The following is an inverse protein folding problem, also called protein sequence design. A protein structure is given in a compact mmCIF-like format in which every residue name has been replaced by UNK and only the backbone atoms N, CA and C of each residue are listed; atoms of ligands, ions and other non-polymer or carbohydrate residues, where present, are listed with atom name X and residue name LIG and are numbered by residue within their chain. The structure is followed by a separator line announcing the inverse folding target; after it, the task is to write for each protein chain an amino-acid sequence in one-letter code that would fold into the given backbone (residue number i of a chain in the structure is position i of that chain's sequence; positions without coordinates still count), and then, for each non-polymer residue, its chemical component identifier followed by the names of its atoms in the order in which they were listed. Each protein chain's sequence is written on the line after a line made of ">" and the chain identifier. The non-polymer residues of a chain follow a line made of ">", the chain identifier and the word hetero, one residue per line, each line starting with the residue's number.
data_IF_311242474346
#
_entry.id   IF_311242474346
#
_cell.length_a   1.000
_cell.length_b   1.000
_cell.length_c   1.000
_cell.angle_alpha   90.00
_cell.angle_beta   90.00
_cell.angle_gamma   90.00
#
_symmetry.space_group_name_H-M   'P 1'
#
loop_
_entity.id
_entity.type
_entity.pdbx_description
1 polymer ?
#
# COMPACT_ATOMS: atom_id res chain seq x y z
N UNK A 1 32.85 -22.17 36.44
CA UNK A 1 33.38 -21.44 37.83
C UNK A 1 34.66 -20.53 36.56
N UNK A 2 33.62 -18.97 36.23
CA UNK A 2 35.25 -17.89 35.75
C UNK A 2 34.32 -16.76 36.07
N UNK A 3 34.70 -15.95 37.26
CA UNK A 3 34.39 -14.46 37.86
C UNK A 3 34.60 -13.25 36.90
N UNK A 4 33.91 -12.38 36.08
CA UNK A 4 34.33 -11.38 36.04
C UNK A 4 33.98 -10.58 37.17
N UNK A 5 35.05 -9.55 37.66
CA UNK A 5 34.92 -8.79 38.46
C UNK A 5 34.63 -7.10 37.60
N UNK A 6 32.91 -7.41 38.71
CA UNK A 6 33.21 -5.61 38.38
C UNK A 6 33.81 -4.28 38.85
N UNK A 7 33.98 -3.51 38.49
CA UNK A 7 35.39 -2.18 38.89
C UNK A 7 33.95 -1.21 38.28
N UNK A 8 33.42 -0.77 38.95
CA UNK A 8 33.44 1.03 39.30
C UNK A 8 32.57 2.19 38.29
N UNK A 9 31.94 3.03 39.16
CA UNK A 9 31.65 4.16 38.10
C UNK A 9 32.56 5.29 38.22
N UNK A 10 32.82 6.43 37.15
CA UNK A 10 33.24 7.24 37.40
C UNK A 10 32.35 8.24 37.38
N UNK A 11 31.74 8.73 38.11
CA UNK A 11 31.18 10.24 38.06
C UNK A 11 32.06 11.34 37.73
N UNK A 12 31.43 11.85 35.89
CA UNK A 12 32.55 13.15 35.78
C UNK A 12 31.41 14.29 35.72
N UNK A 13 31.10 15.46 36.62
CA UNK A 13 30.35 16.59 36.58
C UNK A 13 31.26 17.48 36.02
N UNK A 14 30.86 17.78 34.57
CA UNK A 14 31.06 19.30 34.35
C UNK A 14 30.02 19.85 32.99
N UNK A 15 28.94 20.32 32.66
CA UNK A 15 28.75 21.47 32.95
C UNK A 15 28.92 22.17 31.69
N UNK A 16 27.65 22.70 31.22
CA UNK A 16 27.33 24.10 30.19
C UNK A 16 28.00 23.66 28.81
N UNK A 17 26.87 23.52 27.84
CA UNK A 17 26.87 23.77 26.37
C UNK A 17 25.75 24.09 26.39
N UNK A 18 24.53 25.14 26.34
CA UNK A 18 23.70 25.67 26.28
C UNK A 18 24.21 25.71 24.71
N UNK A 19 24.29 25.70 23.51
CA UNK A 19 24.44 25.02 21.81
C UNK A 19 22.54 25.32 21.93
N UNK A 20 21.78 26.33 21.34
CA UNK A 20 21.05 26.74 21.05
C UNK A 20 20.71 26.03 19.74
N UNK A 21 20.41 24.49 19.47
CA UNK A 21 19.46 24.59 18.26
C UNK A 21 18.47 24.52 17.86
N UNK A 22 18.21 25.95 18.11
CA UNK A 22 16.82 26.79 17.08
C UNK A 22 17.58 26.51 15.48
N UNK A 23 16.51 26.16 15.01
CA UNK A 23 16.24 26.11 13.11
C UNK A 23 16.45 24.66 12.70
N UNK A 24 15.76 23.82 12.77
CA UNK A 24 15.08 22.87 11.48
C UNK A 24 13.67 22.31 12.36
N UNK A 25 12.84 23.59 12.63
CA UNK A 25 11.41 22.87 12.12
C UNK A 25 10.78 23.21 11.07
N UNK A 26 11.61 22.86 9.92
CA UNK A 26 11.25 23.56 8.53
C UNK A 26 11.10 21.50 8.06
N UNK A 27 10.08 21.25 8.06
CA UNK A 27 9.26 20.23 7.01
C UNK A 27 9.85 18.87 7.05
N UNK A 28 9.17 17.77 8.00
CA UNK A 28 8.92 16.36 7.43
C UNK A 28 7.78 17.06 7.00
N UNK A 29 7.99 17.35 5.56
CA UNK A 29 6.72 17.19 4.39
C UNK A 29 6.98 16.06 4.10
N UNK A 30 5.61 15.12 4.59
CA UNK A 30 5.95 13.71 4.60
C UNK A 30 5.74 13.45 3.23
N UNK A 31 6.61 12.66 2.58
CA UNK A 31 6.47 11.68 1.28
C UNK A 31 5.17 12.48 0.33
N UNK A 32 5.17 13.04 -0.35
CA UNK A 32 3.99 12.87 -1.48
C UNK A 32 3.74 12.09 -1.72
N UNK A 33 2.00 11.66 -1.44
CA UNK A 33 1.42 10.63 -1.54
C UNK A 33 2.14 9.59 -2.88
N UNK A 34 2.10 8.54 -2.97
CA UNK A 34 2.52 7.99 -4.02
C UNK A 34 1.65 8.47 -5.41
N UNK A 35 2.22 8.70 -6.80
CA UNK A 35 1.42 8.62 -8.09
C UNK A 35 0.13 7.99 -8.02
N UNK A 36 -1.19 8.24 -7.92
CA UNK A 36 -2.24 7.24 -8.48
C UNK A 36 -2.14 6.62 -9.34
N UNK A 37 -1.15 6.94 -10.53
CA UNK A 37 -1.62 6.51 -11.67
C UNK A 37 -0.22 5.01 -11.14
N UNK A 38 0.40 4.70 -9.99
CA UNK A 38 1.72 3.75 -10.41
C UNK A 38 1.55 2.90 -8.92
N UNK A 39 0.70 3.99 -8.20
CA UNK A 39 0.64 2.91 -7.08
C UNK A 39 -0.07 1.64 -7.24
N UNK A 40 0.52 0.59 -6.35
CA UNK A 40 -0.32 -0.56 -6.59
C UNK A 40 -2.13 -0.49 -6.17
N UNK A 41 -2.71 -2.03 -6.95
CA UNK A 41 -3.55 -2.25 -6.50
C UNK A 41 -3.67 -3.62 -5.29
N UNK A 42 -4.27 -2.95 -4.09
CA UNK A 42 -4.43 -4.51 -3.45
C UNK A 42 -5.85 -4.79 -3.07
N UNK A 43 -5.69 -6.34 -3.17
CA UNK A 43 -7.07 -6.88 -3.13
C UNK A 43 -6.79 -8.02 -2.09
N UNK A 44 -7.71 -8.06 -0.76
CA UNK A 44 -7.89 -8.54 0.26
C UNK A 44 -9.14 -9.69 -0.43
N UNK A 45 -8.75 -10.90 -0.09
CA UNK A 45 -9.85 -12.03 -0.58
C UNK A 45 -10.68 -11.73 0.77
N UNK A 46 -10.60 -11.65 1.54
CA UNK A 46 -11.55 -11.88 3.03
C UNK A 46 -12.18 -10.93 2.90
N UNK A 47 -13.92 -10.97 2.16
CA UNK A 47 -14.75 -9.74 2.02
C UNK A 47 -14.18 -8.97 0.68
N UNK A 48 -13.48 -9.54 -0.16
CA UNK A 48 -13.29 -8.75 -1.28
C UNK A 48 -12.76 -7.25 -0.90
N UNK A 49 -12.08 -6.91 -0.36
CA UNK A 49 -11.58 -5.43 -0.23
C UNK A 49 -10.71 -4.88 -1.41
N UNK A 50 -10.59 -3.69 -1.90
CA UNK A 50 -9.59 -3.02 -2.12
C UNK A 50 -9.53 -1.93 -1.35
N UNK A 51 -7.72 -1.78 -1.64
CA UNK A 51 -7.26 -0.83 -1.03
C UNK A 51 -7.46 0.66 -1.59
N UNK A 52 -7.99 1.10 -2.90
CA UNK A 52 -8.54 2.10 -3.34
C UNK A 52 -9.92 1.53 -4.28
N UNK A 53 -10.91 2.24 -4.14
CA UNK A 53 -12.01 2.15 -5.50
C UNK A 53 -12.19 2.91 -6.47
N UNK A 54 -10.97 3.56 -6.74
CA UNK A 54 -10.49 4.53 -7.82
C UNK A 54 -9.29 4.47 -8.40
N UNK A 55 -8.88 4.60 -10.05
CA UNK A 55 -7.66 5.03 -10.24
C UNK A 55 -7.52 5.38 -11.50
N UNK A 56 -6.45 6.20 -11.96
CA UNK A 56 -6.58 6.44 -13.38
C UNK A 56 -6.48 5.36 -14.75
N UNK A 57 -6.66 5.13 -15.56
CA UNK A 57 -6.41 4.47 -16.49
C UNK A 57 -5.51 4.35 -16.60
N UNK A 58 -4.64 3.12 -17.11
CA UNK A 58 -3.41 2.81 -17.24
C UNK A 58 -3.28 1.26 -17.07
N UNK A 59 -2.05 1.00 -16.41
CA UNK A 59 -1.27 -0.03 -16.17
C UNK A 59 -1.25 -0.29 -14.34
N UNK A 60 -1.49 -1.28 -13.67
CA UNK A 60 -1.97 -1.38 -12.79
C UNK A 60 -1.35 -2.54 -12.10
N UNK A 61 -0.41 -2.61 -11.42
CA UNK A 61 -0.08 -3.74 -10.46
C UNK A 61 -1.51 -4.25 -9.31
N UNK A 62 -1.36 -5.56 -9.40
CA UNK A 62 -2.61 -6.16 -8.19
C UNK A 62 -2.01 -6.96 -7.64
N UNK A 63 -1.89 -6.90 -6.36
CA UNK A 63 -1.42 -7.76 -5.42
C UNK A 63 -2.25 -8.46 -4.82
N UNK A 64 -2.55 -10.11 -4.84
CA UNK A 64 -3.71 -10.13 -3.57
C UNK A 64 -3.28 -10.88 -2.62
N UNK A 65 -4.26 -10.75 -1.55
CA UNK A 65 -3.75 -10.49 0.15
C UNK A 65 -4.86 -11.91 0.26
N UNK A 66 -4.52 -13.39 0.27
CA UNK A 66 -5.52 -14.09 1.40
C UNK A 66 -5.39 -15.52 0.66
N UNK A 67 -6.28 -16.64 0.77
CA UNK A 67 -6.27 -17.88 0.33
C UNK A 67 -7.71 -17.80 -0.67
N UNK A 68 -7.71 -18.07 -2.05
CA UNK A 68 -8.47 -18.09 -2.65
C UNK A 68 -8.73 -17.73 -3.98
N UNK A 69 -9.02 -17.07 -4.71
CA UNK A 69 -9.07 -17.30 -6.39
C UNK A 69 -10.00 -15.74 -6.63
N UNK A 70 -9.45 -14.89 -7.34
CA UNK A 70 -9.47 -13.05 -7.91
C UNK A 70 -10.03 -13.36 -9.33
N UNK A 71 -11.06 -13.17 -10.18
CA UNK A 71 -11.10 -13.02 -11.09
C UNK A 71 -11.49 -11.43 -11.19
N UNK A 72 -10.85 -10.78 -12.37
CA UNK A 72 -11.10 -8.81 -12.85
C UNK A 72 -12.08 -9.72 -13.74
N UNK A 73 -13.00 -8.55 -13.90
CA UNK A 73 -14.17 -8.41 -15.16
C UNK A 73 -14.04 -7.03 -15.51
N UNK A 74 -14.41 -6.59 -16.65
CA UNK A 74 -14.43 -5.63 -16.99
C UNK A 74 -16.06 -5.10 -17.24
N UNK A 75 -16.46 -3.96 -17.87
CA UNK A 75 -17.42 -3.64 -17.99
C UNK A 75 -18.66 -4.09 -18.82
N UNK A 76 -18.11 -5.33 -19.30
CA UNK A 76 -19.34 -6.09 -20.59
C UNK A 76 -18.84 -7.49 -19.85
N UNK A 77 -18.60 -7.51 -18.63
CA UNK A 77 -18.56 -8.84 -17.77
C UNK A 77 -17.05 -9.82 -18.52
N UNK A 78 -16.30 -9.42 -19.17
CA UNK A 78 -15.55 -9.87 -20.06
C UNK A 78 -14.19 -10.30 -18.98
N UNK A 79 -13.57 -11.56 -18.30
CA UNK A 79 -12.42 -11.40 -17.88
C UNK A 79 -11.57 -10.84 -18.09
N UNK A 80 -10.96 -9.72 -18.06
CA UNK A 80 -9.44 -9.23 -18.41
C UNK A 80 -8.30 -9.29 -17.04
N UNK A 81 -8.51 -10.15 -16.06
CA UNK A 81 -7.02 -10.64 -15.14
C UNK A 81 -7.76 -12.02 -14.67
N UNK A 82 -6.85 -12.95 -13.76
CA UNK A 82 -7.16 -14.04 -12.96
C UNK A 82 -5.83 -13.94 -12.43
N UNK A 83 -6.12 -14.13 -10.91
CA UNK A 83 -5.25 -13.80 -10.09
C UNK A 83 -4.55 -12.73 -9.75
N UNK A 84 -3.22 -12.44 -9.42
CA UNK A 84 -2.65 -11.08 -8.86
C UNK A 84 -1.55 -10.84 -10.82
N UNK A 85 -1.26 -9.90 -10.56
CA UNK A 85 -0.62 -9.10 -11.70
C UNK A 85 -0.68 -8.07 -12.53
N UNK A 86 -0.45 -7.70 -13.27
CA UNK A 86 -0.50 -6.66 -14.33
C UNK A 86 -2.15 -6.39 -14.61
N UNK A 87 -3.12 -5.22 -13.93
CA UNK A 87 -4.19 -5.04 -14.52
C UNK A 87 -4.10 -3.56 -15.61
N UNK A 88 -4.49 -3.89 -16.50
CA UNK A 88 -4.39 -2.42 -18.06
C UNK A 88 -5.61 -2.26 -17.84
N UNK A 89 -5.42 -1.19 -16.99
CA UNK A 89 -7.49 -0.68 -17.03
C UNK A 89 -7.48 0.69 -18.01
N UNK A 90 -8.71 0.93 -18.52
CA UNK A 90 -9.27 2.24 -19.83
C UNK A 90 -10.24 2.20 -18.35
N UNK A 91 -10.27 4.00 -19.01
CA UNK A 91 -11.76 4.47 -17.92
C UNK A 91 -13.23 3.75 -17.95
N UNK A 92 -13.72 3.70 -16.99
CA UNK A 92 -14.69 2.56 -17.05
C UNK A 92 -14.76 1.89 -15.56
N UNK A 93 -15.81 0.54 -15.27
CA UNK A 93 -16.07 -0.14 -14.53
C UNK A 93 -15.25 -1.20 -14.59
N UNK A 94 -14.67 -2.06 -13.23
CA UNK A 94 -14.17 -3.37 -12.95
C UNK A 94 -14.76 -3.92 -11.97
N UNK A 95 -15.62 -5.25 -12.51
CA UNK A 95 -15.87 -5.83 -10.84
C UNK A 95 -14.86 -7.27 -10.44
N UNK A 96 -14.31 -6.74 -9.42
CA UNK A 96 -13.34 -7.80 -8.98
C UNK A 96 -14.19 -8.69 -8.29
N UNK A 97 -13.63 -10.18 -8.67
CA UNK A 97 -14.68 -11.28 -7.80
C UNK A 97 -13.98 -12.46 -7.46
N UNK A 98 -14.07 -12.10 -5.85
CA UNK A 98 -13.14 -13.30 -5.17
C UNK A 98 -14.47 -14.40 -4.55
N UNK A 99 -13.46 -15.23 -4.29
CA UNK A 99 -13.75 -16.95 -4.39
C UNK A 99 -13.08 -17.46 -3.65
N UNK A 100 -13.94 -17.74 -1.77
CA UNK A 100 -12.81 -18.22 -0.84
C UNK A 100 -13.78 -19.77 -0.72
N UNK A 101 -13.52 -20.93 -0.92
CA UNK A 101 -14.16 -21.96 -0.60
C UNK A 101 -15.19 -21.88 -1.47
N UNK A 102 -16.76 -21.77 -0.95
CA UNK A 102 -18.27 -21.78 -1.68
C UNK A 102 -18.69 -20.70 -1.64
N UNK A 103 -17.73 -19.61 -0.84
CA UNK A 103 -18.55 -18.40 -0.79
C UNK A 103 -18.00 -17.48 -1.93
N UNK A 104 -18.85 -16.67 -2.60
CA UNK A 104 -18.53 -15.50 -3.48
C UNK A 104 -18.80 -14.03 -2.81
N UNK A 105 -17.68 -13.01 -3.13
CA UNK A 105 -17.88 -11.80 -3.00
C UNK A 105 -17.56 -11.08 -3.94
N UNK A 106 -17.55 -9.65 -4.42
CA UNK A 106 -17.82 -8.79 -5.09
C UNK A 106 -17.16 -7.13 -4.71
N UNK A 107 -15.98 -6.79 -5.36
CA UNK A 107 -15.84 -5.31 -5.63
C UNK A 107 -15.93 -4.49 -6.62
N UNK A 108 -16.03 -3.22 -6.32
CA UNK A 108 -16.03 -2.46 -7.76
C UNK A 108 -14.98 -1.36 -7.33
N UNK A 109 -13.90 -1.02 -8.98
CA UNK A 109 -12.66 -0.27 -9.23
C UNK A 109 -13.55 0.08 -10.30
N UNK A 110 -13.40 1.77 -9.65
CA UNK A 110 -13.78 2.98 -10.87
C UNK A 110 -12.49 3.28 -11.44
N UNK A 111 -11.96 2.86 -12.97
CA UNK A 111 -11.14 3.49 -13.41
C UNK A 111 -11.54 5.02 -14.51
N UNK A 112 -11.19 6.11 -13.93
CA UNK A 112 -11.22 7.72 -14.38
C UNK A 112 -9.89 7.66 -15.90
N UNK A 113 -10.12 8.57 -16.34
CA UNK A 113 -9.27 9.08 -16.98
C UNK A 113 -7.67 9.50 -16.44
N UNK A 114 -6.71 8.88 -17.46
CA UNK A 114 -5.56 9.65 -16.99
C UNK A 114 -5.36 11.34 -16.79
N UNK A 115 -4.82 11.76 -15.28
CA UNK A 115 -4.75 12.96 -15.09
C UNK A 115 -3.36 13.45 -16.01
N UNK A 116 -3.72 14.29 -16.78
CA UNK A 116 -3.13 14.90 -18.15
C UNK A 116 -1.85 15.92 -16.90
N UNK A 117 -1.55 15.89 -16.28
CA UNK A 117 -0.56 16.93 -15.65
C UNK A 117 0.09 18.15 -16.32
#
# INVERSE_FOLDING_TARGET
>A
MSSYRWVGPRRGRAALGAAACALILSGCFGDPPPDPATAPLEVVLDGCLLNRDEVAAGPHDVAVVGDGDLVVQDASGAEVLAGGGTLVTREGTYTFVCTIGSGESTATLRSVAESED
#
